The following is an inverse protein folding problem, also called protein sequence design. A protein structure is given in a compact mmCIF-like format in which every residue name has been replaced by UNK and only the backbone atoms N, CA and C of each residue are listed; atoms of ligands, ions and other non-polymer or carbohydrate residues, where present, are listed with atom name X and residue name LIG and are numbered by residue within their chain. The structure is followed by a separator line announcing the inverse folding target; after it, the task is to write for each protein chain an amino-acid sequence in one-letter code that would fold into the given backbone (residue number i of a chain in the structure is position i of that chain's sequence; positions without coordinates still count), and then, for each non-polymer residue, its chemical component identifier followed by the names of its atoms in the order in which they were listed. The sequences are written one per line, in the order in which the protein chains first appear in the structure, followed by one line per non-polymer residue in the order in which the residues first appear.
data_IF_510654411763
#
_entry.id   IF_510654411763
#
_cell.length_a   1.000
_cell.length_b   1.000
_cell.length_c   1.000
_cell.angle_alpha   90.00
_cell.angle_beta   90.00
_cell.angle_gamma   90.00
#
_symmetry.space_group_name_H-M   'P 1'
#
loop_
_entity.id
_entity.type
_entity.pdbx_description
1 polymer ?
#
# COMPACT_ATOMS: atom_id res chain seq x y z
N UNK A 1 -4.80 15.03 -8.59
CA UNK A 1 -4.79 13.84 -8.12
C UNK A 1 -4.88 13.36 -6.74
N UNK A 2 -5.49 12.20 -6.51
CA UNK A 2 -6.33 11.89 -5.54
C UNK A 2 -4.79 10.58 -4.90
N UNK A 3 -4.74 11.45 -3.65
CA UNK A 3 -3.57 10.31 -2.84
C UNK A 3 -4.01 9.37 -1.97
N UNK A 4 -4.92 8.78 -1.90
CA UNK A 4 -5.99 7.51 -1.84
C UNK A 4 -5.61 6.91 -2.91
N UNK A 5 -5.92 7.19 -4.21
CA UNK A 5 -5.70 6.56 -5.26
C UNK A 5 -4.37 6.28 -5.51
N UNK A 6 -3.33 7.24 -5.31
CA UNK A 6 -2.09 6.93 -5.69
C UNK A 6 -1.51 6.39 -4.17
N UNK A 7 -1.51 5.93 -3.05
CA UNK A 7 -1.22 5.04 -2.53
C UNK A 7 -1.90 3.69 -2.71
N UNK A 8 -3.44 3.79 -2.89
CA UNK A 8 -3.91 2.12 -3.44
C UNK A 8 -2.91 1.73 -4.18
N UNK A 9 -2.76 2.32 -5.19
CA UNK A 9 -2.58 1.76 -6.94
C UNK A 9 -0.75 1.27 -6.47
N UNK A 10 0.04 1.96 -5.42
CA UNK A 10 1.21 1.88 -5.46
C UNK A 10 1.32 0.58 -4.35
N UNK A 11 0.29 0.58 -3.23
CA UNK A 11 0.62 -0.60 -2.52
C UNK A 11 -0.11 -1.71 -3.35
N UNK A 12 -0.80 -2.16 -4.04
CA UNK A 12 -1.22 -3.34 -4.73
C UNK A 12 -0.04 -3.82 -5.47
N UNK A 13 0.80 -2.84 -6.31
CA UNK A 13 1.67 -2.77 -7.52
C UNK A 13 2.76 -3.46 -6.27
N UNK A 14 3.22 -2.89 -5.51
CA UNK A 14 4.49 -3.40 -4.21
C UNK A 14 4.45 -4.67 -3.88
N UNK A 15 2.78 -4.69 -3.78
CA UNK A 15 2.65 -6.21 -3.07
C UNK A 15 2.49 -7.33 -3.65
N UNK A 16 1.55 -6.95 -5.15
CA UNK A 16 2.46 -8.01 -5.94
C UNK A 16 3.71 -8.27 -6.77
N UNK A 17 4.17 -6.96 -6.85
CA UNK A 17 5.56 -7.41 -6.83
C UNK A 17 6.69 -8.17 -5.98
N UNK A 18 6.33 -8.31 -4.70
CA UNK A 18 6.89 -8.97 -3.54
C UNK A 18 6.13 -10.70 -3.25
N UNK A 19 5.49 -10.59 -4.31
CA UNK A 19 4.40 -12.14 -4.62
C UNK A 19 3.86 -12.07 -3.04
N UNK A 20 3.34 -11.32 -2.71
CA UNK A 20 2.19 -11.50 -0.94
C UNK A 20 0.92 -11.25 -1.41
N UNK A 21 -0.16 -11.90 -0.92
CA UNK A 21 -1.53 -12.19 -0.70
C UNK A 21 -1.68 -11.05 0.11
N UNK A 22 -2.84 -10.78 -0.45
CA UNK A 22 -3.19 -9.32 1.17
C UNK A 22 -3.30 -10.21 2.53
N UNK A 23 -3.63 -11.29 2.40
CA UNK A 23 -3.25 -11.94 4.10
C UNK A 23 -2.13 -11.90 4.14
N UNK A 24 -1.22 -12.01 3.87
CA UNK A 24 0.24 -12.23 3.86
C UNK A 24 0.46 -11.03 4.40
N UNK A 25 0.39 -9.81 3.67
CA UNK A 25 0.79 -8.06 3.61
C UNK A 25 0.44 -8.25 5.12
N UNK A 26 -1.60 -8.53 5.06
CA UNK A 26 -2.24 -7.76 6.77
C UNK A 26 -1.37 -8.66 7.84
N UNK A 27 -1.08 -9.99 7.72
CA UNK A 27 -0.33 -10.28 8.68
C UNK A 27 1.15 -9.59 9.20
N UNK A 28 1.78 -9.61 7.85
CA UNK A 28 3.15 -8.91 8.47
C UNK A 28 3.23 -7.67 8.51
N UNK A 29 1.99 -6.90 8.16
CA UNK A 29 2.19 -5.30 8.41
C UNK A 29 1.30 -5.10 10.18
N UNK A 30 0.13 -5.92 10.53
CA UNK A 30 -0.27 -6.21 11.53
C UNK A 30 -1.59 -5.37 11.90
N UNK A 31 -2.42 -5.36 10.81
CA UNK A 31 -3.16 -4.81 10.18
C UNK A 31 -4.36 -5.93 9.48
N UNK A 32 -5.74 -5.69 9.66
CA UNK A 32 -6.78 -6.95 9.59
C UNK A 32 -6.77 -6.49 8.14
N UNK A 33 -7.28 -8.04 7.17
CA UNK A 33 -7.24 -7.92 5.63
C UNK A 33 -8.14 -6.95 5.10
N UNK A 34 -9.14 -6.98 5.86
CA UNK A 34 -10.57 -6.01 5.39
C UNK A 34 -10.06 -4.90 5.57
N UNK A 35 -8.92 -4.32 6.30
CA UNK A 35 -8.69 -2.90 6.36
C UNK A 35 -7.84 -2.63 5.16
N UNK A 36 -6.55 -3.73 4.91
CA UNK A 36 -5.95 -3.82 3.84
C UNK A 36 -7.12 -3.90 2.39
N UNK A 37 -7.23 -4.37 2.74
CA UNK A 37 -8.39 -4.62 1.35
C UNK A 37 -9.09 -2.99 0.96
N UNK A 38 -9.63 -2.68 1.86
CA UNK A 38 -10.30 -1.67 2.03
C UNK A 38 -9.14 -0.15 1.28
N UNK A 39 -8.10 -0.11 2.04
CA UNK A 39 -6.89 0.48 1.27
C UNK A 39 -6.32 0.17 0.62
N UNK A 40 -6.31 -0.64 -0.49
CA UNK A 40 -6.11 -0.97 -1.78
C UNK A 40 -6.94 -0.47 -2.58
N UNK A 41 -8.00 -0.50 -2.08
CA UNK A 41 -9.50 -0.13 -3.31
C UNK A 41 -9.90 1.76 -3.26
N UNK A 42 -8.89 2.26 -2.21
CA UNK A 42 -8.70 3.53 -2.46
C UNK A 42 -9.58 4.45 -1.12
N UNK A 43 -10.53 3.34 -0.24
CA UNK A 43 -11.38 3.83 0.27
C UNK A 43 -10.57 4.48 0.90
N UNK A 44 -9.72 4.63 1.96
CA UNK A 44 -9.58 5.04 3.21
C UNK A 44 -7.91 5.56 3.18
N UNK A 45 -7.92 6.90 3.87
CA UNK A 45 -6.56 6.96 4.27
C UNK A 45 -6.26 6.48 4.86
N UNK A 46 -4.99 6.13 4.75
CA UNK A 46 -4.29 5.54 5.76
C UNK A 46 -3.28 6.49 6.67
N UNK A 47 -2.76 6.59 7.92
CA UNK A 47 -2.44 7.11 8.65
C UNK A 47 -1.07 6.96 8.46
N UNK A 48 0.21 7.80 8.92
CA UNK A 48 1.64 7.83 8.87
C UNK A 48 1.80 6.30 9.30
N UNK A 49 1.13 6.30 10.61
CA UNK A 49 1.78 4.84 11.35
C UNK A 49 1.64 3.65 10.39
N UNK A 50 0.56 3.79 9.85
CA UNK A 50 0.02 2.74 8.81
C UNK A 50 0.89 2.68 7.54
N UNK A 51 1.07 3.62 7.24
CA UNK A 51 2.25 3.78 5.68
C UNK A 51 3.28 2.82 6.17
N UNK A 52 4.26 3.81 7.29
CA UNK A 52 5.09 3.20 7.78
C UNK A 52 5.45 1.57 7.93
N UNK A 53 4.14 0.79 8.75
CA UNK A 53 4.69 -0.96 8.55
C UNK A 53 4.48 -1.35 7.34
N UNK A 54 3.25 -1.08 6.26
CA UNK A 54 3.38 -1.43 5.36
C UNK A 54 4.20 -1.31 4.48
N UNK A 55 5.11 -0.18 4.48
CA UNK A 55 6.68 -0.18 3.60
C UNK A 55 7.30 -1.32 4.58
N UNK A 56 7.59 -1.06 5.73
CA UNK A 56 8.46 -2.26 6.37
C UNK A 56 8.15 -3.59 6.12
N UNK A 57 6.75 -4.04 6.11
CA UNK A 57 6.36 -5.42 5.56
C UNK A 57 7.13 -5.72 4.18
N UNK A 58 6.76 -4.45 3.43
CA UNK A 58 7.10 -4.54 1.58
C UNK A 58 8.70 -4.49 1.74
N UNK A 59 9.59 -4.35 2.25
CA UNK A 59 10.67 -3.85 2.36
C UNK A 59 10.85 -2.72 1.31
N UNK A 60 10.36 -1.45 1.00
CA UNK A 60 10.21 -0.59 0.46
C UNK A 60 10.54 0.53 1.54
N UNK A 61 11.35 2.37 0.94
CA UNK A 61 10.93 3.11 1.67
C UNK A 61 9.60 3.35 1.50
N UNK A 62 9.27 4.37 2.88
CA UNK A 62 7.79 5.09 2.29
C UNK A 62 7.13 5.83 1.48
N UNK A 63 8.38 6.35 1.06
CA UNK A 63 7.86 7.37 -0.04
C UNK A 63 7.59 6.42 -1.39
N UNK A 64 7.73 5.45 -1.39
CA UNK A 64 7.42 4.54 -2.44
C UNK A 64 5.78 4.55 -2.77
N UNK A 65 5.03 4.57 -2.04
CA UNK A 65 4.04 4.14 -1.35
C UNK A 65 3.06 5.85 -2.08
N UNK A 66 3.98 6.56 -1.69
CA UNK A 66 3.16 7.88 -1.84
C UNK A 66 3.70 8.44 -3.36
N UNK A 67 4.42 7.93 -4.18
CA UNK A 67 5.12 8.11 -5.39
C UNK A 67 4.20 8.07 -6.43
N UNK A 68 3.69 9.28 -6.82
CA UNK A 68 2.82 9.36 -8.30
C UNK A 68 3.58 8.93 -9.86
N UNK A 69 2.80 7.61 -9.87
CA UNK A 69 3.44 6.87 -11.32
C UNK A 69 3.69 7.98 -12.42
N UNK A 70 4.84 7.63 -12.85
CA UNK A 70 5.42 8.08 -14.11
C UNK A 70 4.29 8.13 -15.22
N UNK A 71 3.83 9.55 -15.92
CA UNK A 71 2.97 9.24 -16.67
C UNK A 71 3.32 8.78 -18.34
N UNK A 72 2.84 8.04 -19.30
CA UNK A 72 3.10 7.43 -19.92
C UNK A 72 2.28 8.23 -21.18
N UNK A 73 3.56 8.28 -22.42
CA UNK A 73 3.24 8.91 -23.54
C UNK A 73 2.64 7.80 -24.96
#
# INVERSE_FOLDING_TARGET
MELREVFATNLRRWRNARGLSQDDLAYEAGVSRSYLSQLEKGAYYASLKIVGRLAEALDIEPAELLRVPAKRR
#
